data_IF_475840651556
#
_entry.id   IF_475840651556
#
_cell.length_a   1.000
_cell.length_b   1.000
_cell.length_c   1.000
_cell.angle_alpha   90.00
_cell.angle_beta   90.00
_cell.angle_gamma   90.00
#
_symmetry.space_group_name_H-M   'P 1'
#
loop_
_entity.id
_entity.type
_entity.pdbx_description
1 polymer ?
#
# COMPACT_ATOMS: atom_id res chain seq x y z
N UNK A 1 15.72 13.90 31.23
CA UNK A 1 15.95 14.09 29.37
C UNK A 1 15.17 12.74 29.42
N UNK A 2 13.62 13.21 27.89
CA UNK A 2 13.27 11.81 27.87
C UNK A 2 13.69 11.63 26.80
N UNK A 3 14.46 9.87 26.48
CA UNK A 3 15.34 9.87 25.29
C UNK A 3 14.23 10.05 24.18
N UNK A 4 14.13 10.54 23.08
CA UNK A 4 13.79 10.72 21.68
C UNK A 4 13.57 9.31 21.54
N UNK A 5 12.51 8.11 21.52
CA UNK A 5 12.23 6.84 21.43
C UNK A 5 12.49 7.28 19.94
N UNK A 6 13.47 6.54 19.37
CA UNK A 6 13.46 6.09 18.03
C UNK A 6 12.93 5.24 17.57
N UNK A 7 11.32 5.71 17.54
CA UNK A 7 10.49 4.73 17.18
C UNK A 7 10.16 4.36 15.58
N UNK A 8 11.00 3.97 14.79
CA UNK A 8 11.16 3.50 13.39
C UNK A 8 10.34 4.94 12.69
N UNK A 9 10.97 5.01 11.86
CA UNK A 9 10.26 5.95 10.50
C UNK A 9 9.74 5.15 9.61
N UNK A 10 9.18 3.95 10.41
CA UNK A 10 8.35 2.35 9.39
C UNK A 10 7.13 3.69 9.12
N UNK A 11 7.03 3.87 7.82
CA UNK A 11 5.70 4.26 7.18
C UNK A 11 4.79 3.86 7.92
N UNK A 12 3.80 3.94 8.69
CA UNK A 12 2.60 2.97 8.96
C UNK A 12 1.41 3.92 7.68
N UNK A 13 1.11 3.01 7.34
CA UNK A 13 -0.31 2.56 5.89
C UNK A 13 -1.20 2.76 6.90
N UNK A 14 -1.61 3.67 8.19
CA UNK A 14 -2.57 4.13 8.42
C UNK A 14 -2.74 5.70 8.11
N UNK A 15 -1.12 6.17 7.99
CA UNK A 15 -1.46 7.81 7.57
C UNK A 15 -1.19 7.98 5.83
N UNK A 16 -1.63 6.62 5.50
CA UNK A 16 -1.74 6.86 3.89
C UNK A 16 -2.85 6.80 3.42
N UNK A 17 -3.70 7.57 2.21
CA UNK A 17 -4.86 7.71 1.63
C UNK A 17 -5.26 5.84 1.44
N UNK A 18 -7.30 5.90 1.20
CA UNK A 18 -7.50 4.57 0.67
C UNK A 18 -6.70 4.36 -0.25
N UNK A 19 -6.80 5.09 -1.63
CA UNK A 19 -6.12 5.05 -2.53
C UNK A 19 -4.35 4.19 -2.62
N UNK A 20 -3.63 4.67 -1.92
CA UNK A 20 -2.39 4.11 -1.46
C UNK A 20 -2.34 2.80 -1.21
N UNK A 21 -3.84 2.75 -0.27
CA UNK A 21 -3.15 1.13 0.29
C UNK A 21 -4.30 0.68 -0.29
N UNK A 22 -4.94 0.37 -1.23
CA UNK A 22 -5.21 -0.77 -2.52
C UNK A 22 -4.70 -0.40 -3.44
N UNK A 23 -3.68 0.27 -4.12
CA UNK A 23 -2.80 0.16 -5.16
C UNK A 23 -1.93 -0.78 -4.62
N UNK A 24 -1.12 -0.64 -3.24
CA UNK A 24 -0.19 -1.40 -2.46
C UNK A 24 -0.87 -2.87 -2.38
N UNK A 25 -1.91 -3.24 -2.06
CA UNK A 25 -2.57 -4.17 -2.05
C UNK A 25 -3.01 -4.67 -3.21
N UNK A 26 -3.35 -4.49 -4.23
CA UNK A 26 -3.71 -4.90 -5.99
C UNK A 26 -2.09 -5.38 -6.12
N UNK A 27 -0.91 -4.59 -6.22
CA UNK A 27 0.14 -4.75 -6.68
C UNK A 27 0.98 -6.22 -5.74
N UNK A 28 0.29 -6.16 -4.61
CA UNK A 28 0.91 -7.57 -3.49
C UNK A 28 0.65 -8.76 -4.12
N UNK A 29 -0.94 -8.44 -4.75
CA UNK A 29 -1.43 -9.29 -5.59
C UNK A 29 -1.57 -10.07 -7.07
N UNK A 30 -1.01 -9.31 -7.68
CA UNK A 30 -0.76 -8.98 -8.80
C UNK A 30 0.85 -9.26 -9.15
N UNK A 31 1.51 -8.63 -8.35
CA UNK A 31 3.09 -9.01 -8.96
C UNK A 31 3.56 -7.66 -9.59
N UNK A 32 4.56 -7.34 -10.25
CA UNK A 32 4.91 -6.33 -10.59
C UNK A 32 4.08 -6.04 -11.88
N UNK A 33 3.93 -4.89 -12.20
CA UNK A 33 3.08 -4.36 -12.81
C UNK A 33 2.88 -3.25 -13.65
N UNK A 34 2.76 -2.43 -14.71
CA UNK A 34 2.32 -1.43 -15.41
C UNK A 34 1.39 -0.52 -14.71
N UNK A 35 1.31 0.55 -14.81
CA UNK A 35 0.00 1.38 -14.56
C UNK A 35 -0.92 1.51 -14.96
N UNK A 36 -1.10 1.09 -16.45
CA UNK A 36 -2.41 0.49 -16.92
C UNK A 36 -3.15 -0.46 -16.36
N UNK A 37 -2.84 -2.04 -16.08
CA UNK A 37 -3.20 -3.23 -15.45
C UNK A 37 -3.84 -2.44 -13.65
N UNK A 38 -3.29 -1.67 -13.36
CA UNK A 38 -3.17 -1.38 -11.74
C UNK A 38 -4.51 -0.73 -12.30
N UNK A 39 -4.66 0.48 -13.17
CA UNK A 39 -5.58 1.60 -12.84
C UNK A 39 -6.62 0.53 -13.35
N UNK A 40 -6.79 -0.15 -14.55
CA UNK A 40 -8.56 -1.43 -14.73
C UNK A 40 -8.28 -1.34 -13.48
N UNK A 41 -7.82 -2.38 -12.35
CA UNK A 41 -8.09 -3.15 -11.32
C UNK A 41 -8.66 -2.18 -10.62
N UNK A 42 -8.33 -0.74 -10.05
CA UNK A 42 -8.67 0.11 -9.40
C UNK A 42 -10.16 0.12 -9.92
N UNK A 43 -10.25 0.78 -11.52
CA UNK A 43 -11.58 1.35 -11.64
C UNK A 43 -12.55 0.20 -11.72
N UNK A 44 -12.42 -0.87 -11.93
CA UNK A 44 -13.34 -2.46 -11.66
C UNK A 44 -13.56 -2.17 -10.36
N UNK A 45 -12.72 -2.13 -9.39
CA UNK A 45 -12.65 -1.97 -8.00
C UNK A 45 -14.06 -0.77 -7.14
N UNK A 46 -13.50 0.60 -7.88
CA UNK A 46 -13.91 1.86 -7.36
C UNK A 46 -15.13 1.79 -8.26
N UNK A 47 -16.38 1.67 -8.10
CA UNK A 47 -17.86 2.12 -8.35
C UNK A 47 -17.86 3.62 -9.03
N UNK A 48 -17.58 4.91 -8.67
CA UNK A 48 -17.48 6.07 -9.56
C UNK A 48 -16.09 5.93 -10.23
N UNK A 49 -15.20 5.46 -10.82
CA UNK A 49 -14.20 4.92 -11.41
C UNK A 49 -12.86 6.04 -10.55
N UNK A 50 -11.80 5.33 -10.81
CA UNK A 50 -10.75 6.49 -10.54
C UNK A 50 -10.27 7.34 -11.47
N UNK A 51 -9.47 8.48 -11.81
CA UNK A 51 -8.49 9.19 -12.73
C UNK A 51 -7.77 7.91 -13.05
N UNK A 52 -6.88 8.24 -14.49
CA UNK A 52 -5.47 7.70 -14.75
C UNK A 52 -4.49 8.50 -14.22
N UNK A 53 -4.82 9.44 -14.03
CA UNK A 53 -3.69 10.76 -13.44
C UNK A 53 -3.40 10.33 -12.19
N UNK A 54 -4.56 10.04 -11.07
CA UNK A 54 -4.63 10.28 -9.98
C UNK A 54 -3.75 8.58 -9.74
N UNK A 55 -3.70 7.57 -10.58
CA UNK A 55 -3.49 6.20 -10.24
C UNK A 55 -1.61 6.89 -10.27
N UNK A 56 -1.38 7.13 -10.91
CA UNK A 56 -0.02 7.44 -11.80
C UNK A 56 0.69 8.21 -10.69
N UNK A 57 -0.12 9.82 -10.27
CA UNK A 57 0.41 10.51 -8.92
C UNK A 57 0.64 9.66 -7.39
N UNK A 58 -0.34 8.92 -7.18
CA UNK A 58 -0.51 7.62 -6.30
C UNK A 58 1.00 6.93 -5.97
N UNK A 59 0.95 6.07 -7.69
CA UNK A 59 2.35 5.19 -7.58
C UNK A 59 3.41 6.30 -7.61
N UNK A 60 3.86 7.56 -8.06
CA UNK A 60 4.96 7.97 -7.64
C UNK A 60 5.07 8.60 -6.55
N UNK A 61 4.11 8.97 -5.85
CA UNK A 61 3.98 9.39 -4.04
C UNK A 61 4.39 8.09 -3.43
N UNK A 62 4.28 6.91 -4.06
CA UNK A 62 4.50 5.17 -3.84
C UNK A 62 5.73 4.95 -3.17
N UNK A 63 6.80 5.49 -4.94
CA UNK A 63 7.91 5.96 -5.15
C UNK A 63 9.21 6.27 -4.25
N UNK A 64 8.31 8.03 -4.12
CA UNK A 64 9.35 8.80 -3.13
C UNK A 64 9.24 8.10 -1.37
N UNK A 65 8.30 7.49 -1.08
CA UNK A 65 8.27 6.64 -0.08
C UNK A 65 8.76 5.43 0.40
N UNK A 66 9.31 5.16 -0.75
CA UNK A 66 10.46 3.73 -0.84
C UNK A 66 9.34 2.43 -0.69
N UNK A 67 8.17 2.28 -0.82
CA UNK A 67 6.59 1.80 -0.66
C UNK A 67 7.30 0.72 -1.92
N UNK A 68 7.05 1.21 -3.46
CA UNK A 68 7.02 1.10 -4.59
C UNK A 68 8.35 1.44 -5.33
N UNK A 69 9.21 0.32 -5.80
CA UNK A 69 10.22 0.64 -7.05
C UNK A 69 9.52 0.79 -8.64
N UNK A 70 9.86 1.81 -9.05
CA UNK A 70 9.87 1.75 -10.73
C UNK A 70 10.86 1.23 -11.24
N UNK A 71 10.78 0.39 -11.82
CA UNK A 71 11.55 -0.22 -12.98
C UNK A 71 12.00 0.88 -14.42
N UNK A 72 13.20 0.80 -14.52
CA UNK A 72 13.60 1.65 -15.69
C UNK A 72 13.25 1.55 -16.82
N UNK A 73 13.39 0.24 -16.85
CA UNK A 73 13.55 -0.56 -17.83
C UNK A 73 11.91 -0.90 -18.82
N UNK A 74 11.19 -0.88 -17.99
CA UNK A 74 9.68 -1.85 -18.45
C UNK A 74 8.74 -0.89 -17.75
N UNK A 75 9.01 0.87 -16.92
CA UNK A 75 8.31 1.10 -16.73
C UNK A 75 7.01 0.52 -15.18
N UNK A 76 7.80 -0.72 -14.76
CA UNK A 76 6.82 -1.46 -13.98
C UNK A 76 7.16 -1.22 -12.71
N UNK A 77 5.70 -0.84 -12.02
CA UNK A 77 5.81 -0.55 -10.15
C UNK A 77 5.92 -2.28 -9.69
N UNK A 78 7.10 -2.21 -8.31
CA UNK A 78 6.90 -3.37 -7.61
C UNK A 78 7.16 -2.84 -6.62
N UNK A 79 6.32 -3.55 -5.31
CA UNK A 79 6.39 -3.45 -4.16
C UNK A 79 8.03 -3.59 -3.38
N UNK A 80 8.41 -2.91 -2.66
CA UNK A 80 9.48 -2.88 -2.08
C UNK A 80 9.69 -3.49 -0.97
N UNK A 81 10.67 -4.16 -0.29
CA UNK A 81 10.80 -4.34 1.36
C UNK A 81 10.46 -4.25 1.70
N UNK A 82 10.23 -2.44 2.18
CA UNK A 82 9.81 -1.65 2.94
C UNK A 82 7.83 -1.66 2.86
N UNK A 83 7.31 -1.96 1.39
CA UNK A 83 5.98 -2.01 1.59
C UNK A 83 5.34 -3.86 1.86
N UNK A 84 6.21 -4.38 1.26
CA UNK A 84 5.97 -6.03 1.85
C UNK A 84 5.50 -5.65 3.25
N UNK A 85 6.70 -5.38 4.26
CA UNK A 85 6.47 -4.93 5.52
C UNK A 85 5.28 -4.61 6.19
N UNK A 86 5.35 -3.41 5.64
CA UNK A 86 3.86 -2.24 5.50
C UNK A 86 2.56 -3.01 5.60
N UNK A 87 2.14 -3.28 4.21
CA UNK A 87 1.48 -4.57 3.98
C UNK A 87 0.84 -5.55 5.20
N UNK A 88 2.23 -6.47 5.19
CA UNK A 88 2.07 -7.13 6.04
C UNK A 88 1.97 -7.04 7.74
N UNK A 89 2.24 -6.42 8.56
CA UNK A 89 2.38 -5.28 9.70
C UNK A 89 0.46 -5.00 9.69
N UNK A 90 0.04 -4.39 8.45
CA UNK A 90 -1.60 -4.19 8.43
C UNK A 90 -2.33 -5.33 8.56
N UNK A 91 -1.68 -6.49 7.80
CA UNK A 91 -2.67 -7.62 7.87
C UNK A 91 -2.83 -8.38 9.15
N UNK A 92 -1.92 -8.48 9.62
CA UNK A 92 -1.02 -8.75 11.08
C UNK A 92 -2.32 -7.93 12.07
N UNK A 93 -2.40 -6.68 12.09
CA UNK A 93 -3.37 -5.53 12.91
C UNK A 93 -4.21 -6.36 12.67
N UNK A 94 -5.11 -6.48 11.34
CA UNK A 94 -6.47 -6.72 11.11
C UNK A 94 -6.87 -8.01 12.10
N UNK A 95 -5.79 -9.08 11.33
CA UNK A 95 -5.89 -10.37 12.20
C UNK A 95 -6.04 -10.21 13.68
N UNK A 96 -5.08 -9.64 14.19
CA UNK A 96 -5.39 -9.47 15.86
C UNK A 96 -6.42 -8.94 16.27
N UNK A 97 -7.23 -7.95 15.57
CA UNK A 97 -7.98 -7.15 16.01
C UNK A 97 -9.50 -8.06 15.75
N UNK A 98 -9.76 -8.68 14.72
CA UNK A 98 -10.48 -9.92 14.39
C UNK A 98 -10.80 -11.10 15.52
N UNK A 99 -9.81 -11.89 16.73
CA UNK A 99 -9.77 -12.30 17.35
C UNK A 99 -9.84 -11.74 18.13
N UNK A 100 -10.39 -10.51 18.60
CA UNK A 100 -10.48 -9.87 19.78
C UNK A 100 -12.56 -9.94 20.36
N UNK A 101 -12.79 -10.36 19.18
CA UNK A 101 -14.29 -10.05 19.00
C UNK A 101 -15.29 -11.82 19.30
N UNK A 102 -14.64 -12.00 20.23
CA UNK A 102 -15.17 -13.50 20.42
C UNK A 102 -14.85 -14.12 21.56
N UNK A 103 -15.60 -13.18 22.55
CA UNK A 103 -15.14 -13.77 24.19
C UNK A 103 -16.62 -13.10 25.25
N UNK A 104 -17.34 -13.48 25.04
CA UNK A 104 -18.67 -12.95 26.28
C UNK A 104 -19.56 -13.38 25.06
N UNK A 105 -20.84 -14.46 25.90
CA UNK A 105 -21.03 -15.23 27.14
C UNK A 105 -21.38 -16.57 27.02
#
# INVERSE_FOLDING_TARGET
>A
MPSQNTESDAISLADLSATHRDLLWVLSQTGPSESGPLYHALTDYYTDGIDHTCVCNTLEELVERDLVTKQTNDSQYRLTESGRRALSARQAWQAGTHNAEGGNE
#
